data_IF_529785350335
#
_entry.id   IF_529785350335
#
_cell.length_a   1.000
_cell.length_b   1.000
_cell.length_c   1.000
_cell.angle_alpha   90.00
_cell.angle_beta   90.00
_cell.angle_gamma   90.00
#
_symmetry.space_group_name_H-M   'P 1'
#
loop_
_entity.id
_entity.type
_entity.pdbx_description
1 polymer ?
#
# COMPACT_ATOMS: atom_id res chain seq x y z
N UNK A 1 49.13 -29.45 -8.36
CA UNK A 1 48.84 -28.46 -8.66
C UNK A 1 47.12 -28.51 -8.13
N UNK A 2 46.44 -27.86 -6.61
CA UNK A 2 45.64 -28.10 -6.11
C UNK A 2 44.69 -26.32 -6.73
N UNK A 3 43.89 -26.82 -7.89
CA UNK A 3 42.72 -25.86 -7.73
C UNK A 3 41.60 -25.48 -6.44
N UNK A 4 42.03 -24.58 -5.63
CA UNK A 4 41.40 -24.11 -5.05
C UNK A 4 39.90 -23.11 -5.58
N UNK A 5 38.49 -24.12 -5.71
CA UNK A 5 37.69 -23.41 -6.23
C UNK A 5 36.68 -23.08 -4.83
N UNK A 6 36.88 -21.58 -4.89
CA UNK A 6 36.46 -20.34 -4.11
C UNK A 6 34.59 -20.39 -4.42
N UNK A 7 34.12 -21.22 -3.91
CA UNK A 7 32.57 -20.91 -4.07
C UNK A 7 32.35 -19.74 -3.44
N UNK A 8 31.97 -18.44 -4.42
CA UNK A 8 31.59 -16.94 -3.74
C UNK A 8 29.64 -17.48 -3.42
N UNK A 9 29.95 -17.86 -1.87
CA UNK A 9 28.43 -17.63 -1.86
C UNK A 9 27.74 -16.45 -2.04
N UNK A 10 27.03 -16.39 -2.43
CA UNK A 10 26.11 -14.85 -2.79
C UNK A 10 24.94 -15.34 -1.85
N UNK A 11 24.53 -14.57 -1.33
CA UNK A 11 23.74 -14.09 -0.19
C UNK A 11 21.96 -14.10 -0.91
N UNK A 12 21.87 -15.38 -1.11
CA UNK A 12 20.55 -15.29 -1.72
C UNK A 12 18.93 -14.91 -1.18
N UNK A 13 19.53 -14.35 0.62
CA UNK A 13 18.52 -13.46 1.27
C UNK A 13 18.50 -11.83 0.79
N UNK A 14 19.62 -11.50 0.14
CA UNK A 14 19.88 -10.35 -0.30
C UNK A 14 18.88 -9.76 -1.84
N UNK A 15 18.63 -10.86 -2.63
CA UNK A 15 17.36 -11.14 -3.64
C UNK A 15 16.53 -10.64 -3.34
N UNK A 16 15.99 -12.05 -2.54
CA UNK A 16 14.60 -11.46 -1.81
C UNK A 16 13.91 -10.19 -0.79
N UNK A 17 15.01 -9.86 -0.39
CA UNK A 17 14.80 -8.11 0.35
C UNK A 17 14.62 -7.25 -0.50
N UNK A 18 15.30 -7.41 -1.72
CA UNK A 18 15.27 -6.17 -2.67
C UNK A 18 13.49 -5.90 -3.57
N UNK A 19 12.95 -7.53 -3.22
CA UNK A 19 11.63 -8.03 -4.41
C UNK A 19 10.56 -7.24 -3.76
N UNK A 20 10.56 -7.54 -2.33
CA UNK A 20 9.54 -7.19 -1.33
C UNK A 20 9.87 -5.67 -1.38
N UNK A 21 11.05 -5.49 -1.32
CA UNK A 21 11.21 -3.27 -1.40
C UNK A 21 10.58 -2.78 -2.68
N UNK A 22 10.90 -3.29 -3.63
CA UNK A 22 9.98 -2.91 -4.94
C UNK A 22 8.68 -3.16 -4.76
N UNK A 23 7.91 -4.68 -3.99
CA UNK A 23 6.57 -4.71 -4.73
C UNK A 23 6.16 -3.53 -3.68
N UNK A 24 6.72 -3.19 -2.34
CA UNK A 24 5.60 -2.08 -1.82
C UNK A 24 6.05 -0.39 -2.35
N UNK A 25 7.05 -0.40 -2.65
CA UNK A 25 7.32 0.54 -3.67
C UNK A 25 6.01 0.74 -4.81
N UNK A 26 5.76 -0.05 -5.60
CA UNK A 26 5.14 -0.43 -6.78
C UNK A 26 3.61 -0.07 -6.51
N UNK A 27 3.46 -0.79 -5.61
CA UNK A 27 2.02 -0.85 -4.60
C UNK A 27 1.74 0.61 -4.01
N UNK A 28 2.14 1.14 -3.36
CA UNK A 28 2.16 2.56 -3.02
C UNK A 28 2.37 4.31 -4.28
N UNK A 29 3.54 3.57 -5.62
CA UNK A 29 2.86 4.52 -6.52
C UNK A 29 1.38 4.19 -7.57
N UNK A 30 1.00 2.82 -7.61
CA UNK A 30 -0.11 2.36 -7.94
C UNK A 30 -1.38 2.89 -7.22
N UNK A 31 -1.01 3.07 -5.66
CA UNK A 31 -2.13 3.57 -4.76
C UNK A 31 -2.46 5.47 -4.77
N UNK A 32 -1.19 6.03 -4.85
CA UNK A 32 -1.32 7.19 -5.31
C UNK A 32 -1.69 7.77 -6.59
N UNK A 33 -1.77 6.80 -7.64
CA UNK A 33 -2.13 7.16 -9.28
C UNK A 33 -3.42 6.82 -9.28
N UNK A 34 -4.05 5.76 -8.65
CA UNK A 34 -5.54 5.17 -7.98
C UNK A 34 -6.05 6.79 -7.37
N UNK A 35 -5.84 6.84 -6.13
CA UNK A 35 -6.21 7.90 -5.84
C UNK A 35 -6.36 9.65 -6.49
N UNK A 36 -5.41 10.07 -7.27
CA UNK A 36 -5.36 10.96 -7.99
C UNK A 36 -6.58 10.82 -8.84
N UNK A 37 -6.33 9.99 -9.64
CA UNK A 37 -7.28 9.15 -10.99
C UNK A 37 -8.91 9.48 -9.94
N UNK A 38 -9.18 8.96 -9.03
CA UNK A 38 -10.74 9.37 -8.54
C UNK A 38 -10.79 10.43 -7.74
N UNK A 39 -9.87 11.72 -7.70
CA UNK A 39 -10.29 12.85 -7.32
C UNK A 39 -10.37 13.69 -7.95
N UNK A 40 -9.52 12.98 -9.64
CA UNK A 40 -10.36 13.84 -10.61
C UNK A 40 -11.45 13.54 -11.43
N UNK A 41 -11.86 12.46 -11.23
CA UNK A 41 -13.28 12.20 -11.63
C UNK A 41 -14.68 12.72 -10.47
N UNK A 42 -14.06 12.29 -9.32
CA UNK A 42 -15.07 13.35 -8.33
C UNK A 42 -15.07 14.46 -8.94
N UNK A 43 -14.11 15.58 -9.24
CA UNK A 43 -14.02 16.99 -9.72
C UNK A 43 -14.97 17.15 -11.24
N UNK A 44 -14.47 15.90 -11.98
CA UNK A 44 -15.27 16.36 -12.72
C UNK A 44 -16.92 15.89 -12.89
N UNK A 45 -17.32 15.19 -11.86
CA UNK A 45 -18.73 14.26 -11.50
C UNK A 45 -18.70 13.26 -12.13
N UNK A 46 -17.76 12.26 -12.29
CA UNK A 46 -17.52 11.40 -13.41
C UNK A 46 -17.83 10.08 -12.43
N UNK A 47 -19.31 10.00 -11.75
CA UNK A 47 -19.34 9.02 -10.55
C UNK A 47 -20.45 8.10 -11.31
N UNK A 48 -19.01 6.80 -11.29
CA UNK A 48 -19.85 5.80 -12.47
C UNK A 48 -19.18 4.35 -11.42
N UNK A 49 -19.01 3.30 -12.46
CA UNK A 49 -18.30 2.21 -12.33
C UNK A 49 -17.17 2.03 -12.20
N UNK A 50 -16.27 2.98 -13.51
CA UNK A 50 -14.94 2.98 -13.17
C UNK A 50 -14.45 3.63 -11.81
N UNK A 51 -14.84 4.60 -11.25
CA UNK A 51 -15.01 5.45 -10.11
C UNK A 51 -14.89 4.06 -8.89
N UNK A 52 -15.74 3.70 -9.12
CA UNK A 52 -16.05 2.39 -8.02
C UNK A 52 -15.13 0.92 -7.92
N UNK A 53 -14.29 0.47 -9.22
CA UNK A 53 -13.65 -0.03 -9.28
C UNK A 53 -12.21 0.43 -8.92
N UNK A 54 -11.71 1.73 -9.10
CA UNK A 54 -10.37 2.33 -8.69
C UNK A 54 -10.77 2.12 -7.14
N UNK A 55 -11.72 2.27 -6.45
CA UNK A 55 -11.85 2.16 -5.32
C UNK A 55 -11.41 0.73 -4.44
N UNK A 56 -12.26 -0.05 -5.43
CA UNK A 56 -11.85 -1.75 -4.76
C UNK A 56 -10.55 -2.41 -5.39
N UNK A 57 -9.30 -1.53 -6.26
CA UNK A 57 -8.32 -1.37 -6.70
C UNK A 57 -7.55 -1.24 -5.25
N UNK A 58 -7.92 -0.16 -5.11
CA UNK A 58 -7.18 0.95 -3.71
C UNK A 58 -7.73 -0.46 -1.99
N UNK A 59 -9.10 -0.82 -1.92
CA UNK A 59 -8.68 -1.71 -1.23
C UNK A 59 -8.02 -3.27 -1.21
N UNK A 60 -8.08 -3.61 -2.26
CA UNK A 60 -7.24 -4.74 -2.93
C UNK A 60 -5.82 -4.55 -2.63
N UNK A 61 -5.32 -3.04 -2.91
CA UNK A 61 -3.84 -3.51 -2.96
C UNK A 61 -4.01 -3.14 -1.39
N UNK A 62 -4.30 -2.46 -0.01
CA UNK A 62 -4.25 -2.45 1.30
C UNK A 62 -4.63 -3.48 2.06
N UNK A 63 -5.63 -4.53 1.43
CA UNK A 63 -5.75 -5.61 2.05
C UNK A 63 -4.04 -6.75 2.33
N UNK A 64 -3.52 -6.77 0.33
CA UNK A 64 -2.02 -7.36 0.72
C UNK A 64 -1.08 -6.53 1.03
N UNK A 65 -1.08 -5.29 1.20
CA UNK A 65 0.16 -5.01 1.20
C UNK A 65 1.14 -5.05 2.89
N UNK A 66 0.24 -5.31 3.95
CA UNK A 66 0.99 -6.01 4.85
C UNK A 66 1.91 -7.28 4.99
N UNK A 67 1.40 -8.05 3.40
CA UNK A 67 2.20 -9.60 3.57
C UNK A 67 3.76 -8.85 2.81
N UNK A 68 3.88 -8.06 2.26
CA UNK A 68 5.11 -7.79 1.67
C UNK A 68 6.05 -6.98 3.01
N UNK A 69 5.65 -7.67 3.83
CA UNK A 69 6.74 -6.55 5.07
C UNK A 69 7.56 -8.09 5.85
N UNK A 70 7.60 -9.35 5.43
CA UNK A 70 8.59 -10.05 6.09
C UNK A 70 9.67 -9.68 7.18
N UNK A 71 10.15 -9.94 8.26
CA UNK A 71 11.16 -9.76 9.19
C UNK A 71 12.43 -9.23 8.35
N UNK A 72 12.60 -9.88 7.11
CA UNK A 72 14.11 -10.17 7.13
C UNK A 72 14.07 -8.68 5.70
N UNK A 73 13.04 -7.93 5.63
CA UNK A 73 12.87 -7.10 4.62
C UNK A 73 12.96 -5.80 4.48
N UNK A 74 13.82 -5.83 5.61
CA UNK A 74 14.02 -4.05 6.14
C UNK A 74 15.38 -3.57 5.24
N UNK A 75 15.96 -3.95 5.13
CA UNK A 75 17.49 -4.46 4.89
C UNK A 75 17.33 -3.48 3.27
N UNK A 76 18.16 -2.70 2.89
CA UNK A 76 18.08 -1.53 1.64
C UNK A 76 17.71 -0.49 1.25
N UNK A 77 17.53 -0.17 -0.23
CA UNK A 77 16.91 0.96 0.24
C UNK A 77 15.27 1.54 0.30
N UNK A 78 15.04 1.34 1.09
CA UNK A 78 13.57 1.35 1.76
C UNK A 78 13.47 2.42 2.89
N UNK A 79 12.49 2.80 3.06
CA UNK A 79 11.76 4.08 4.17
C UNK A 79 11.28 3.82 5.29
N UNK A 80 10.89 2.46 5.02
CA UNK A 80 9.72 1.45 6.20
C UNK A 80 10.61 1.19 7.14
N UNK A 81 9.93 1.60 8.64
CA UNK A 81 10.28 1.23 9.83
C UNK A 81 10.29 0.02 10.00
N UNK A 82 11.51 -0.59 10.49
CA UNK A 82 11.59 -1.68 11.45
C UNK A 82 10.93 -1.57 12.87
N UNK A 83 10.15 -0.74 13.46
CA UNK A 83 9.11 -0.02 14.08
C UNK A 83 7.96 -1.05 13.57
N UNK A 84 7.74 -1.47 12.18
CA UNK A 84 6.54 -2.26 12.18
C UNK A 84 6.87 -3.52 12.64
N UNK A 85 8.01 -3.98 12.52
CA UNK A 85 8.11 -5.82 12.88
C UNK A 85 7.54 -5.64 14.81
N UNK A 86 7.69 -4.78 15.13
CA UNK A 86 7.30 -4.52 17.07
C UNK A 86 5.99 -3.71 17.47
N UNK A 87 5.32 -3.74 16.28
CA UNK A 87 3.92 -3.30 15.86
C UNK A 87 3.03 -3.59 14.97
N UNK A 88 2.92 -4.73 14.46
CA UNK A 88 3.02 -5.64 13.60
C UNK A 88 1.41 -5.59 13.50
N UNK A 89 0.74 -5.51 14.98
CA UNK A 89 -0.96 -5.39 14.82
C UNK A 89 -1.54 -4.30 14.77
N UNK A 90 -0.69 -3.12 15.06
CA UNK A 90 -1.18 -1.68 14.20
C UNK A 90 -1.22 -1.48 13.28
N UNK A 91 0.28 -2.01 12.49
CA UNK A 91 0.49 -1.97 11.08
C UNK A 91 -0.56 -2.58 10.13
N UNK A 92 -1.40 -3.59 10.76
CA UNK A 92 -2.21 -4.29 9.95
C UNK A 92 -3.63 -3.67 10.02
N UNK A 93 -3.46 -3.21 11.02
CA UNK A 93 -5.18 -2.18 11.56
C UNK A 93 -5.30 -1.34 10.77
N UNK A 94 -4.07 -0.62 10.86
CA UNK A 94 -4.20 0.92 10.08
C UNK A 94 -4.22 0.63 8.38
N UNK A 95 -3.99 -0.62 7.86
CA UNK A 95 -4.12 -1.41 6.63
C UNK A 95 -5.84 -1.64 6.44
N UNK A 96 -6.16 -2.64 6.87
CA UNK A 96 -7.16 -2.90 7.34
C UNK A 96 -8.71 -1.50 7.27
N UNK A 97 -7.94 -0.62 8.11
CA UNK A 97 -8.98 0.61 8.20
C UNK A 97 -8.78 1.19 6.80
N UNK A 98 -8.11 1.54 5.92
CA UNK A 98 -7.80 1.62 5.09
C UNK A 98 -8.29 0.93 3.15
N UNK A 99 -8.48 -0.04 3.88
CA UNK A 99 -9.35 -0.85 2.91
C UNK A 99 -10.38 -0.50 2.97
N UNK A 100 -11.08 -1.07 4.63
CA UNK A 100 -12.71 -0.68 4.29
C UNK A 100 -13.04 1.03 4.09
N UNK A 101 -12.33 1.54 4.27
CA UNK A 101 -13.16 3.34 3.71
C UNK A 101 -12.72 3.55 2.35
N UNK A 102 -11.57 2.30 1.46
CA UNK A 102 -12.07 2.35 0.46
C UNK A 102 -12.87 1.33 -0.38
N UNK A 103 -13.16 0.64 0.23
CA UNK A 103 -14.35 0.27 0.06
C UNK A 103 -16.29 0.69 0.53
N UNK A 104 -15.84 1.65 1.59
CA UNK A 104 -17.16 2.32 1.38
C UNK A 104 -17.10 3.24 0.24
N UNK A 105 -16.11 4.12 -0.19
CA UNK A 105 -16.00 4.58 -1.54
C UNK A 105 -16.35 3.92 -2.34
N UNK A 106 -16.09 3.02 -2.63
CA UNK A 106 -16.44 2.16 -3.85
C UNK A 106 -17.92 2.04 -3.96
N UNK A 107 -18.65 1.59 -3.17
CA UNK A 107 -20.11 1.61 -2.20
C UNK A 107 -20.79 2.71 -2.68
N UNK A 108 -20.22 4.07 -2.11
CA UNK A 108 -20.70 5.32 -2.66
C UNK A 108 -20.72 5.78 -4.20
N UNK A 109 -19.47 5.36 -4.70
CA UNK A 109 -19.79 5.13 -6.37
C UNK A 109 -20.88 4.51 -6.81
N UNK A 110 -20.81 3.69 -6.40
CA UNK A 110 -22.13 2.80 -7.05
C UNK A 110 -23.76 2.96 -6.62
N UNK A 111 -24.02 4.30 -5.48
CA UNK A 111 -24.89 4.22 -4.89
C UNK A 111 -25.15 5.91 -5.44
N UNK A 112 -23.94 6.05 -6.11
CA UNK A 112 -23.92 7.81 -6.45
C UNK A 112 -24.05 8.80 -5.18
N UNK A 113 -23.83 8.11 -3.66
CA UNK A 113 -23.88 9.42 -2.78
C UNK A 113 -22.44 10.05 -2.92
N UNK A 114 -22.85 11.40 -3.34
CA UNK A 114 -21.91 12.26 -3.44
C UNK A 114 -20.97 12.52 -1.90
N UNK A 115 -21.91 12.44 -0.71
CA UNK A 115 -21.40 12.81 0.45
C UNK A 115 -20.72 12.14 0.83
N UNK A 116 -20.87 10.78 0.93
CA UNK A 116 -20.47 9.73 1.29
C UNK A 116 -19.10 9.40 0.59
N UNK A 117 -19.26 9.58 -0.58
CA UNK A 117 -18.01 9.56 -1.52
C UNK A 117 -16.82 10.66 -1.35
N UNK A 118 -16.94 11.63 -0.81
CA UNK A 118 -16.06 12.75 -0.36
C UNK A 118 -15.45 12.34 0.33
N UNK A 119 -16.31 12.28 1.58
CA UNK A 119 -16.13 11.90 2.97
C UNK A 119 -14.70 10.69 2.93
N UNK A 120 -15.51 9.65 1.98
CA UNK A 120 -14.45 8.20 2.34
C UNK A 120 -13.36 9.04 1.36
N UNK A 121 -13.05 9.53 0.41
CA UNK A 121 -11.86 9.91 0.00
C UNK A 121 -11.20 10.89 0.60
N UNK A 122 -11.58 11.94 1.35
CA UNK A 122 -10.89 12.64 1.82
C UNK A 122 -10.09 11.59 3.34
N UNK A 123 -11.26 10.95 3.99
CA UNK A 123 -10.72 9.89 4.71
C UNK A 123 -9.19 8.90 4.49
N UNK A 124 -9.22 8.80 3.51
CA UNK A 124 -7.92 8.22 2.72
C UNK A 124 -6.87 9.02 2.54
N UNK A 125 -6.99 9.84 2.71
CA UNK A 125 -5.75 10.98 2.69
C UNK A 125 -5.44 10.59 4.46
N UNK A 126 -6.22 10.84 5.30
CA UNK A 126 -5.63 10.73 6.64
C UNK A 126 -5.22 9.72 6.87
N UNK A 127 -5.57 8.34 6.32
CA UNK A 127 -4.77 7.19 6.98
C UNK A 127 -3.54 7.19 6.29
N UNK A 128 -3.39 7.63 5.18
CA UNK A 128 -2.16 7.75 4.60
C UNK A 128 -0.99 8.96 5.38
N UNK A 129 -1.36 9.23 6.43
CA UNK A 129 -0.80 10.51 7.18
C UNK A 129 -0.64 9.54 8.52
N UNK A 130 -1.28 8.99 8.66
CA UNK A 130 -1.20 8.10 10.25
C UNK A 130 -0.04 6.77 9.88
N UNK A 131 -0.16 6.43 8.91
CA UNK A 131 0.28 5.32 8.89
C UNK A 131 1.68 5.63 8.47
N UNK A 132 2.37 6.74 7.31
CA UNK A 132 3.70 7.25 7.24
C UNK A 132 4.15 8.16 8.64
N UNK A 133 3.66 8.83 9.41
CA UNK A 133 3.93 9.38 10.65
C UNK A 133 4.65 8.39 11.89
N UNK A 134 4.03 6.75 11.07
CA UNK A 134 4.53 6.32 12.49
C UNK A 134 5.64 4.90 12.08
N UNK A 135 5.12 5.27 10.56
CA UNK A 135 5.73 3.88 10.13
C UNK A 135 6.92 3.77 8.73
N UNK A 136 7.17 5.19 8.64
CA UNK A 136 8.25 5.57 7.07
C UNK A 136 9.27 6.51 8.07
N UNK A 137 10.13 6.27 7.58
CA UNK A 137 11.50 6.74 8.06
C UNK A 137 11.80 8.22 7.20
#
# INVERSE_FOLDING_TARGET
MLKLFILIFFPLNLLIANDYISQRQESMQKFNKLMRSAGQMIKNSEINEDLSQIYTDIENIMIEYPTLFPDDSFKGKTKASEDIIANRDKFNEISLETAEIAKLASIASLNQDLELLQQSHKNLFGTCKSCHCRFKN
#
